data_IF_126549981470
#
_entry.id   IF_126549981470
#
_cell.length_a   1.000
_cell.length_b   1.000
_cell.length_c   1.000
_cell.angle_alpha   90.00
_cell.angle_beta   90.00
_cell.angle_gamma   90.00
#
_symmetry.space_group_name_H-M   'P 1'
#
loop_
_entity.id
_entity.type
_entity.pdbx_description
1 polymer ?
#
# COMPACT_ATOMS: atom_id res chain seq x y z
N UNK A 1 -10.36 12.75 8.37
CA UNK A 1 -9.31 11.83 8.20
C UNK A 1 -9.47 11.94 6.82
N UNK A 2 -10.21 10.98 6.07
CA UNK A 2 -9.85 10.82 4.88
C UNK A 2 -9.79 11.65 3.87
N UNK A 3 -10.57 12.62 3.69
CA UNK A 3 -10.02 13.74 2.87
C UNK A 3 -8.57 14.57 3.03
N UNK A 4 -8.38 14.56 4.35
CA UNK A 4 -7.11 15.04 4.36
C UNK A 4 -6.03 14.58 3.77
N UNK A 5 -6.08 13.15 3.88
CA UNK A 5 -4.95 12.15 3.32
C UNK A 5 -5.28 12.37 1.68
N UNK A 6 -6.57 12.61 1.11
CA UNK A 6 -6.48 12.54 -0.21
C UNK A 6 -5.73 13.87 -0.78
N UNK A 7 -6.19 15.06 -0.27
CA UNK A 7 -5.80 16.38 -0.52
C UNK A 7 -4.01 16.22 -0.50
N UNK A 8 -3.57 15.74 0.67
CA UNK A 8 -1.97 15.79 0.93
C UNK A 8 -1.24 14.68 -0.26
N UNK A 9 -2.17 13.93 -0.75
CA UNK A 9 -1.76 12.71 -1.45
C UNK A 9 -2.25 13.43 -2.99
N UNK A 10 -2.60 14.62 -3.48
CA UNK A 10 -3.03 14.98 -4.24
C UNK A 10 -4.11 14.44 -5.31
N UNK A 11 -5.22 13.52 -4.22
CA UNK A 11 -5.93 12.92 -5.10
C UNK A 11 -7.83 13.76 -4.87
N UNK A 12 -8.30 13.60 -6.16
CA UNK A 12 -9.65 14.51 -6.42
C UNK A 12 -10.83 13.80 -4.91
N UNK A 13 -10.64 13.28 -4.07
CA UNK A 13 -11.65 12.83 -2.98
C UNK A 13 -11.06 11.66 -2.46
N UNK A 14 -11.80 11.54 -1.28
CA UNK A 14 -11.62 10.09 -0.31
C UNK A 14 -13.32 9.33 -0.23
N UNK A 15 -13.62 8.32 0.02
CA UNK A 15 -14.72 7.62 0.81
C UNK A 15 -13.61 7.25 2.28
N UNK A 16 -14.61 7.93 3.01
CA UNK A 16 -14.29 6.80 4.64
C UNK A 16 -15.14 7.24 5.39
N UNK A 17 -15.29 5.75 6.55
CA UNK A 17 -16.54 6.02 7.70
C UNK A 17 -16.35 7.73 8.09
N UNK A 18 -17.78 7.85 8.56
CA UNK A 18 -17.92 9.35 9.06
C UNK A 18 -18.14 9.54 10.64
N UNK A 19 -17.62 10.31 11.10
CA UNK A 19 -17.38 9.73 12.27
C UNK A 19 -18.76 11.02 13.44
N UNK A 20 -19.19 11.23 13.99
CA UNK A 20 -20.15 12.40 14.80
C UNK A 20 -18.69 12.98 14.96
N UNK A 21 -19.72 14.04 15.27
CA UNK A 21 -18.84 15.61 15.77
C UNK A 21 -20.49 16.01 16.03
N UNK A 22 -20.04 17.04 17.00
CA UNK A 22 -21.04 17.87 18.00
C UNK A 22 -20.37 19.09 18.96
N UNK A 23 -20.49 20.00 18.28
CA UNK A 23 -19.57 21.39 18.66
C UNK A 23 -18.17 21.34 18.90
N UNK A 24 -18.29 20.55 17.49
CA UNK A 24 -16.16 20.49 17.41
C UNK A 24 -15.50 19.11 17.64
N UNK A 25 -16.38 18.09 18.90
CA UNK A 25 -15.84 17.39 19.38
C UNK A 25 -16.29 15.76 19.06
N UNK A 26 -15.82 14.74 18.98
CA UNK A 26 -16.40 13.85 18.40
C UNK A 26 -16.69 13.15 19.46
N UNK A 27 -18.12 12.49 19.48
CA UNK A 27 -18.96 11.79 20.24
C UNK A 27 -18.98 10.29 20.31
N UNK A 28 -17.69 9.53 19.12
CA UNK A 28 -17.55 8.64 19.32
C UNK A 28 -18.64 7.92 17.96
N UNK A 29 -19.44 8.30 17.93
CA UNK A 29 -20.67 7.73 17.44
C UNK A 29 -20.70 7.94 15.93
N UNK A 30 -20.71 6.61 14.87
CA UNK A 30 -20.46 6.77 13.63
C UNK A 30 -21.51 7.10 13.18
N UNK A 31 -21.65 7.99 11.73
CA UNK A 31 -22.63 8.48 11.16
C UNK A 31 -22.77 7.48 9.38
N UNK A 32 -23.66 6.34 9.26
CA UNK A 32 -24.04 5.71 8.53
C UNK A 32 -22.85 4.35 8.79
N UNK A 33 -23.07 3.66 7.71
CA UNK A 33 -22.47 2.02 7.96
C UNK A 33 -21.11 2.78 7.80
N UNK A 34 -20.16 1.65 8.86
CA UNK A 34 -18.62 1.83 8.52
C UNK A 34 -18.41 1.14 7.51
N UNK A 35 -17.44 2.05 6.81
CA UNK A 35 -17.00 1.74 5.43
C UNK A 35 -15.60 0.31 4.98
N UNK A 36 -16.42 -0.49 5.52
CA UNK A 36 -15.27 -1.56 5.94
C UNK A 36 -15.98 -2.81 4.81
N UNK A 37 -15.51 -3.83 4.35
CA UNK A 37 -15.36 -5.24 3.74
C UNK A 37 -16.41 -4.75 2.22
N UNK A 38 -17.54 -5.13 2.33
CA UNK A 38 -19.05 -4.97 1.20
C UNK A 38 -18.69 -3.49 1.19
N UNK A 39 -19.49 -2.84 1.95
CA UNK A 39 -19.76 -1.42 1.89
C UNK A 39 -18.87 -0.61 1.27
N UNK A 40 -17.56 -0.79 1.22
CA UNK A 40 -16.59 -0.07 0.09
C UNK A 40 -16.82 -0.62 -1.32
N UNK A 41 -17.27 -1.84 -1.35
CA UNK A 41 -17.50 -2.29 -3.02
C UNK A 41 -18.68 -1.52 -3.16
N UNK A 42 -19.92 -1.10 -2.60
CA UNK A 42 -21.03 -0.23 -2.46
C UNK A 42 -20.48 0.68 -2.59
N UNK A 43 -19.98 1.46 -1.88
CA UNK A 43 -19.14 2.97 -2.01
C UNK A 43 -18.53 3.42 -3.38
N UNK A 44 -18.00 2.26 -3.62
CA UNK A 44 -17.06 2.72 -5.29
C UNK A 44 -17.97 2.84 -6.17
N UNK A 45 -19.26 1.28 -6.42
CA UNK A 45 -20.54 1.69 -7.09
C UNK A 45 -21.06 2.52 -7.29
N UNK A 46 -21.19 3.02 -6.39
CA UNK A 46 -22.09 4.41 -6.15
C UNK A 46 -21.40 5.48 -6.71
N UNK A 47 -19.92 5.83 -6.11
CA UNK A 47 -19.01 6.88 -6.91
C UNK A 47 -18.89 6.56 -8.41
N UNK A 48 -19.01 5.27 -8.69
CA UNK A 48 -18.88 5.19 -10.08
C UNK A 48 -19.84 5.55 -11.16
N UNK A 49 -21.13 4.84 -10.64
CA UNK A 49 -22.66 5.58 -11.52
C UNK A 49 -22.61 7.29 -11.44
N UNK A 50 -22.08 7.73 -10.00
CA UNK A 50 -21.98 9.59 -10.19
C UNK A 50 -20.95 9.86 -11.18
N UNK A 51 -20.03 9.33 -11.01
CA UNK A 51 -19.10 9.78 -11.74
C UNK A 51 -18.77 9.45 -13.35
N UNK A 52 -20.47 8.61 -13.71
CA UNK A 52 -19.83 8.03 -15.07
C UNK A 52 -18.49 7.41 -15.33
N UNK A 53 -18.16 6.68 -14.05
CA UNK A 53 -17.03 5.92 -14.38
C UNK A 53 -17.24 4.49 -14.45
N UNK A 54 -16.47 3.46 -15.84
CA UNK A 54 -16.59 2.46 -15.87
C UNK A 54 -15.18 1.58 -14.99
N UNK A 55 -15.91 0.66 -13.56
CA UNK A 55 -15.01 0.02 -13.16
C UNK A 55 -14.10 -0.71 -13.40
N UNK A 56 -14.44 -1.51 -14.59
CA UNK A 56 -13.89 -2.31 -15.44
C UNK A 56 -12.52 -1.51 -15.51
N UNK A 57 -12.02 -0.12 -15.69
CA UNK A 57 -10.76 0.42 -16.34
C UNK A 57 -10.37 0.84 -15.17
N UNK A 58 -11.07 0.66 -13.62
CA UNK A 58 -10.32 1.30 -12.58
C UNK A 58 -9.64 0.12 -12.32
N UNK A 59 -8.27 0.83 -11.17
CA UNK A 59 -7.43 -0.56 -10.34
C UNK A 59 -8.17 -0.35 -8.78
N UNK A 60 -7.35 -0.89 -7.84
CA UNK A 60 -7.93 -1.27 -6.07
C UNK A 60 -6.60 -1.51 -6.12
N UNK A 61 -6.53 -1.39 -4.91
CA UNK A 61 -5.05 -2.03 -4.23
C UNK A 61 -5.06 -1.93 -2.36
N UNK A 62 -5.20 -3.01 -2.40
CA UNK A 62 -5.51 -3.70 -0.60
C UNK A 62 -4.08 -4.48 -0.27
N UNK A 63 -3.88 -4.59 0.90
CA UNK A 63 -3.35 -5.61 1.47
C UNK A 63 -4.18 -6.46 2.75
N UNK A 64 -5.64 -6.23 2.69
CA UNK A 64 -6.26 -6.72 3.48
C UNK A 64 -7.94 -7.77 2.97
N UNK A 65 -7.74 -8.98 3.39
CA UNK A 65 -9.04 -9.77 2.99
C UNK A 65 -10.24 -9.19 3.41
N UNK A 66 -10.40 -7.79 3.97
CA UNK A 66 -11.71 -7.42 3.98
C UNK A 66 -12.28 -6.70 2.94
N UNK A 67 -11.14 -6.22 2.18
CA UNK A 67 -11.32 -5.43 0.69
C UNK A 67 -10.84 -6.50 -0.13
N UNK A 68 -11.20 -7.78 -0.07
CA UNK A 68 -11.66 -8.98 -1.61
C UNK A 68 -12.98 -8.31 -2.72
N UNK A 69 -14.05 -8.16 -1.64
CA UNK A 69 -15.30 -7.46 -2.31
C UNK A 69 -14.67 -6.15 -3.20
N UNK A 70 -13.94 -5.13 -2.89
CA UNK A 70 -13.58 -3.77 -3.63
C UNK A 70 -12.78 -4.66 -4.92
N UNK A 71 -11.79 -5.19 -4.51
CA UNK A 71 -11.13 -5.58 -5.53
C UNK A 71 -11.87 -6.89 -6.62
N UNK A 72 -12.34 -7.25 -6.15
CA UNK A 72 -13.51 -8.02 -7.13
C UNK A 72 -14.15 -7.28 -7.66
N UNK A 73 -14.30 -6.08 -7.46
CA UNK A 73 -15.39 -4.79 -8.10
C UNK A 73 -14.89 -4.25 -9.63
N UNK A 74 -13.57 -4.12 -9.34
CA UNK A 74 -12.60 -3.84 -10.62
C UNK A 74 -11.94 -4.25 -11.34
N UNK A 75 -11.64 -3.79 -12.91
CA UNK A 75 -10.96 -4.73 -13.50
C UNK A 75 -9.66 -4.97 -13.23
N UNK A 76 -9.05 -3.97 -12.49
CA UNK A 76 -7.78 -3.83 -12.32
C UNK A 76 -7.05 -4.31 -10.61
N UNK A 77 -7.50 -5.59 -10.29
CA UNK A 77 -7.00 -5.15 -8.45
C UNK A 77 -5.77 -5.93 -8.34
N UNK A 78 -4.92 -5.34 -7.59
CA UNK A 78 -3.38 -5.42 -6.77
C UNK A 78 -3.72 -5.73 -5.61
N UNK A 79 -2.76 -7.19 -5.11
CA UNK A 79 -2.59 -7.16 -3.66
C UNK A 79 -1.04 -6.68 -3.21
N UNK A 80 -1.46 -5.43 -1.86
CA UNK A 80 -0.09 -5.36 -2.40
C UNK A 80 0.62 -5.51 -1.00
N UNK A 81 1.58 -6.08 -0.06
CA UNK A 81 1.70 -6.58 1.28
C UNK A 81 0.77 -8.00 1.80
N UNK A 82 0.27 -8.36 1.12
CA UNK A 82 -1.48 -9.27 1.55
C UNK A 82 -1.24 -9.64 2.64
N UNK A 83 -2.11 -9.81 3.61
CA UNK A 83 -2.69 -10.89 4.69
C UNK A 83 -2.51 -12.15 3.88
N UNK A 84 -2.64 -13.79 4.89
CA UNK A 84 -2.54 -14.95 4.41
C UNK A 84 -3.90 -15.02 3.85
N UNK A 85 -5.23 -14.59 3.86
CA UNK A 85 -6.34 -15.07 3.52
C UNK A 85 -6.19 -14.32 2.16
N UNK A 86 -5.93 -12.84 1.61
CA UNK A 86 -5.88 -11.56 0.48
C UNK A 86 -4.53 -12.70 -0.19
N UNK A 87 -3.73 -12.96 0.10
CA UNK A 87 -2.69 -13.83 -0.79
C UNK A 87 -3.24 -15.25 -1.12
N UNK A 88 -3.72 -16.07 -0.47
CA UNK A 88 -4.94 -17.45 -1.40
C UNK A 88 -5.61 -16.63 -1.90
N UNK A 89 -6.47 -15.74 -1.90
CA UNK A 89 -7.22 -15.17 -2.71
C UNK A 89 -6.89 -14.84 -4.09
N UNK A 90 -5.92 -13.84 -4.20
CA UNK A 90 -4.89 -13.19 -4.96
C UNK A 90 -4.54 -14.56 -5.75
N UNK A 91 -3.72 -15.40 -5.63
CA UNK A 91 -3.05 -16.60 -5.83
C UNK A 91 -4.25 -17.84 -7.21
N UNK A 92 -5.30 -17.82 -6.21
CA UNK A 92 -6.54 -18.30 -6.98
C UNK A 92 -6.84 -17.52 -8.23
N UNK A 93 -6.90 -16.15 -8.28
CA UNK A 93 -7.56 -15.18 -9.13
C UNK A 93 -6.47 -15.12 -10.43
N UNK A 94 -5.14 -15.43 -9.96
CA UNK A 94 -4.22 -14.83 -11.12
C UNK A 94 -4.35 -13.20 -10.41
N UNK A 95 -4.51 -12.78 -9.37
CA UNK A 95 -4.38 -11.16 -9.17
C UNK A 95 -2.86 -10.71 -8.87
N UNK A 96 -1.96 -9.61 -9.45
CA UNK A 96 -0.49 -9.81 -9.22
C UNK A 96 -0.73 -9.15 -7.71
N UNK A 97 0.52 -9.84 -7.33
CA UNK A 97 1.30 -9.41 -5.81
C UNK A 97 2.18 -9.24 -5.76
N UNK A 98 2.37 -7.94 -4.68
CA UNK A 98 3.47 -6.90 -4.79
C UNK A 98 4.05 -7.05 -3.26
N UNK A 99 4.96 -7.58 -2.72
CA UNK A 99 5.31 -7.95 -1.72
C UNK A 99 6.74 -7.04 -0.88
N UNK A 100 6.38 -5.79 -0.87
CA UNK A 100 7.44 -5.01 -0.49
C UNK A 100 8.75 -5.12 0.87
N UNK A 101 7.75 -6.03 1.53
CA UNK A 101 7.91 -6.70 2.80
C UNK A 101 9.57 -7.43 2.84
N UNK A 102 9.40 -8.36 1.94
CA UNK A 102 10.23 -9.35 1.70
C UNK A 102 11.96 -8.52 1.39
N UNK A 103 11.56 -7.27 0.41
CA UNK A 103 13.35 -6.94 0.31
C UNK A 103 13.98 -5.86 1.41
N UNK A 104 12.87 -5.40 2.50
CA UNK A 104 13.11 -5.00 3.06
C UNK A 104 13.91 -5.99 4.27
N UNK A 105 13.48 -6.64 4.49
CA UNK A 105 13.92 -8.10 4.97
C UNK A 105 15.28 -8.36 4.88
N UNK A 106 15.38 -8.88 3.16
CA UNK A 106 16.70 -8.64 2.53
C UNK A 106 17.74 -8.30 3.01
N UNK A 107 17.42 -6.71 3.22
CA UNK A 107 18.32 -6.04 3.14
C UNK A 107 18.83 -5.57 4.50
N UNK A 108 18.07 -5.92 5.58
CA UNK A 108 18.41 -5.93 6.44
C UNK A 108 19.19 -6.87 7.62
N UNK A 109 19.16 -7.87 6.76
CA UNK A 109 19.82 -9.42 7.29
C UNK A 109 21.23 -9.63 5.73
N UNK A 110 21.45 -9.40 5.26
CA UNK A 110 22.34 -8.84 4.25
C UNK A 110 23.44 -7.71 3.98
N UNK A 111 22.33 -6.34 4.79
CA UNK A 111 23.17 -4.78 4.76
C UNK A 111 24.35 -5.45 5.86
N UNK A 112 24.90 -5.60 6.51
CA UNK A 112 25.62 -5.64 7.62
C UNK A 112 26.62 -6.46 7.26
N UNK A 113 26.33 -8.01 6.53
CA UNK A 113 27.56 -8.46 6.21
C UNK A 113 28.22 -7.89 4.61
N UNK A 114 27.67 -7.43 3.70
CA UNK A 114 28.46 -6.96 2.75
C UNK A 114 28.79 -5.88 2.91
N UNK A 115 28.42 -4.61 4.28
CA UNK A 115 29.38 -3.95 4.86
C UNK A 115 30.60 -4.31 5.21
N UNK A 116 30.60 -5.52 6.14
CA UNK A 116 31.93 -5.90 6.90
C UNK A 116 32.77 -6.52 5.61
N UNK A 117 32.07 -7.54 4.57
CA UNK A 117 33.02 -7.76 4.00
C UNK A 117 33.50 -6.20 2.70
N UNK A 118 32.93 -5.49 2.65
CA UNK A 118 33.65 -4.41 1.88
C UNK A 118 35.28 -3.98 2.66
N UNK A 119 34.79 -3.48 4.35
CA UNK A 119 35.66 -3.21 5.05
C UNK A 119 36.86 -4.02 5.18
N UNK A 120 36.69 -5.56 5.35
CA UNK A 120 38.07 -6.50 5.09
C UNK A 120 38.65 -6.23 4.08
N UNK A 121 38.24 -5.75 3.03
CA UNK A 121 38.60 -6.13 1.47
C UNK A 121 39.53 -5.07 1.19
N UNK A 122 39.06 -3.39 2.12
CA UNK A 122 40.30 -2.43 2.06
C UNK A 122 40.58 -2.57 2.94
N UNK A 123 40.99 -3.16 3.48
CA UNK A 123 42.38 -3.58 4.04
C UNK A 123 43.43 -4.17 3.64
N UNK A 124 42.43 -5.74 2.44
CA UNK A 124 43.67 -6.27 1.77
C UNK A 124 43.92 -5.68 0.59
N UNK A 125 43.32 -4.63 0.35
CA UNK A 125 43.70 -3.67 -0.93
C UNK A 125 44.80 -3.14 -0.89
N UNK A 126 45.98 -3.29 -1.66
CA UNK A 126 47.05 -2.22 -1.39
C UNK A 126 46.87 -1.01 -1.87
N UNK A 127 47.45 -0.50 -0.85
CA UNK A 127 46.99 1.37 -1.10
C UNK A 127 47.85 1.83 -2.43
N UNK A 128 47.73 2.28 -3.13
CA UNK A 128 48.18 3.14 -4.54
C UNK A 128 48.76 3.97 -4.13
N UNK A 129 50.03 4.04 -3.37
CA UNK A 129 50.74 5.34 -3.14
C UNK A 129 51.25 5.85 -4.22
N UNK A 130 50.55 7.20 -4.56
CA UNK A 130 50.86 8.05 -5.79
C UNK A 130 52.11 8.55 -5.36
N UNK A 131 53.19 8.24 -6.47
CA UNK A 131 54.41 8.70 -6.47
C UNK A 131 53.57 10.69 -7.03
N UNK A 132 54.41 11.42 -6.19
CA UNK A 132 54.32 12.72 -6.00
C UNK A 132 55.55 12.43 -7.32
N UNK A 133 55.44 13.16 -8.48
CA UNK A 133 56.02 13.67 -9.43
C UNK A 133 56.83 15.20 -9.08
N UNK A 134 58.04 14.78 -9.72
CA UNK A 134 59.03 16.37 -9.66
C UNK A 134 58.66 17.08 -10.53
#
# INVERSE_FOLDING_TARGET
MANLMAKRLGFTGALGTKAEVENGVYTGKIIGNLLHGREKSTAIKELAAQRNVDLKNCYAYSDSHHDIPLLEAVGNPRAINPDALLKIRAYRDNWPIYDFRRARRIKKLLGPMAGRMAALGSLISPRKQKRKGK
#
